data_IF_837537452203
#
_entry.id   IF_837537452203
#
_cell.length_a   1.000
_cell.length_b   1.000
_cell.length_c   1.000
_cell.angle_alpha   90.00
_cell.angle_beta   90.00
_cell.angle_gamma   90.00
#
_symmetry.space_group_name_H-M   'P 1'
#
loop_
_entity.id
_entity.type
_entity.pdbx_description
1 polymer ?
#
# COMPACT_ATOMS: atom_id res chain seq x y z
N UNK A 1 -16.86 -9.91 -41.94
CA UNK A 1 -15.89 -9.72 -41.89
C UNK A 1 -15.60 -8.78 -41.38
N UNK A 2 -16.20 -6.97 -41.29
CA UNK A 2 -15.92 -5.75 -40.91
C UNK A 2 -16.18 -6.00 -39.40
N UNK A 3 -17.18 -6.64 -38.80
CA UNK A 3 -17.63 -6.04 -37.58
C UNK A 3 -16.70 -7.31 -36.70
N UNK A 4 -16.24 -8.19 -37.07
CA UNK A 4 -15.54 -9.04 -36.43
C UNK A 4 -14.11 -8.39 -36.26
N UNK A 5 -13.55 -7.36 -37.09
CA UNK A 5 -11.92 -6.93 -36.91
C UNK A 5 -12.67 -5.43 -36.11
N UNK A 6 -13.42 -4.90 -36.31
CA UNK A 6 -13.70 -3.83 -35.55
C UNK A 6 -13.81 -4.39 -33.70
N UNK A 7 -14.51 -5.60 -33.17
CA UNK A 7 -14.47 -6.43 -32.38
C UNK A 7 -13.28 -6.47 -31.36
N UNK A 8 -12.44 -7.27 -32.55
CA UNK A 8 -10.99 -7.21 -32.34
C UNK A 8 -10.27 -5.80 -31.93
N UNK A 9 -10.50 -5.09 -32.61
CA UNK A 9 -9.82 -3.82 -32.37
C UNK A 9 -10.72 -3.09 -30.70
N UNK A 10 -11.67 -3.49 -30.51
CA UNK A 10 -11.87 -2.68 -29.52
C UNK A 10 -11.59 -3.09 -28.39
N UNK A 11 -11.49 -5.39 -28.47
CA UNK A 11 -10.85 -5.38 -27.05
C UNK A 11 -9.45 -5.12 -26.89
N UNK A 12 -8.64 -5.11 -27.91
CA UNK A 12 -7.21 -4.99 -28.01
C UNK A 12 -7.18 -3.54 -26.99
N UNK A 13 -8.16 -2.73 -27.56
CA UNK A 13 -7.94 -0.94 -26.95
C UNK A 13 -7.94 -1.29 -25.24
N UNK A 14 -9.42 -1.95 -24.89
CA UNK A 14 -10.00 -2.18 -23.74
C UNK A 14 -8.34 -2.98 -22.76
N UNK A 15 -8.17 -3.99 -23.62
CA UNK A 15 -6.73 -4.67 -23.03
C UNK A 15 -5.77 -3.55 -22.57
N UNK A 16 -5.37 -2.62 -23.74
CA UNK A 16 -4.40 -1.74 -23.25
C UNK A 16 -4.93 -0.82 -21.85
N UNK A 17 -6.00 -0.29 -21.97
CA UNK A 17 -6.92 0.41 -20.76
C UNK A 17 -7.06 -0.20 -19.79
N UNK A 18 -7.06 -1.62 -19.40
CA UNK A 18 -6.57 -2.41 -18.11
C UNK A 18 -5.47 -2.35 -17.59
N UNK A 19 -4.76 -2.59 -18.62
CA UNK A 19 -3.12 -2.48 -17.99
C UNK A 19 -2.73 -1.10 -18.05
N UNK A 20 -3.07 -0.10 -18.20
CA UNK A 20 -2.37 1.08 -18.13
C UNK A 20 -3.08 1.53 -16.61
N UNK A 21 -4.66 0.89 -16.42
CA UNK A 21 -5.20 1.26 -14.95
C UNK A 21 -4.91 0.52 -14.00
N UNK A 22 -3.55 -0.92 -14.04
CA UNK A 22 -3.55 -1.68 -13.50
C UNK A 22 -2.38 -1.28 -12.97
N UNK A 23 -1.22 -0.64 -14.27
CA UNK A 23 -0.03 0.10 -13.56
C UNK A 23 -0.16 1.26 -13.12
N UNK A 24 -1.06 2.32 -12.94
CA UNK A 24 -1.35 3.24 -12.42
C UNK A 24 -2.07 3.02 -10.94
N UNK A 25 -2.99 1.47 -10.86
CA UNK A 25 -3.18 1.38 -9.10
C UNK A 25 -2.23 0.80 -8.60
N UNK A 26 -1.23 0.45 -8.65
CA UNK A 26 0.26 0.27 -8.55
C UNK A 26 1.06 1.08 -8.03
N UNK A 27 1.11 1.60 -8.91
CA UNK A 27 1.80 3.04 -8.33
C UNK A 27 1.26 3.69 -7.57
N UNK A 28 0.20 4.35 -7.61
CA UNK A 28 -0.77 4.80 -6.13
C UNK A 28 -0.18 3.60 -4.80
N UNK A 29 -0.36 2.48 -5.17
CA UNK A 29 -0.33 1.97 -4.15
C UNK A 29 0.92 1.72 -3.35
N UNK A 30 2.26 1.40 -4.42
CA UNK A 30 3.58 1.61 -3.94
C UNK A 30 3.60 3.11 -2.87
N UNK A 31 3.12 4.32 -3.72
CA UNK A 31 3.21 5.53 -3.50
C UNK A 31 2.09 5.74 -1.42
N UNK A 32 1.63 5.02 -1.40
CA UNK A 32 0.70 4.56 -0.03
C UNK A 32 1.16 3.77 0.63
N UNK A 33 1.92 2.93 0.66
CA UNK A 33 3.21 1.68 0.90
C UNK A 33 4.27 2.51 1.45
N UNK A 34 5.21 3.01 0.91
CA UNK A 34 5.92 4.05 0.93
C UNK A 34 5.88 5.16 1.89
N UNK A 35 4.48 5.79 2.40
CA UNK A 35 3.68 6.91 3.12
C UNK A 35 3.48 6.06 4.29
N UNK A 36 2.93 4.84 4.22
CA UNK A 36 3.01 4.23 5.94
C UNK A 36 4.64 3.56 6.51
N UNK A 37 4.91 3.26 5.71
CA UNK A 37 6.28 2.68 5.52
C UNK A 37 7.14 3.89 6.23
N UNK A 38 7.42 4.97 6.01
CA UNK A 38 7.88 6.60 6.99
C UNK A 38 7.08 6.92 8.12
N UNK A 39 5.48 6.36 8.12
CA UNK A 39 4.87 6.87 9.23
C UNK A 39 5.19 5.57 10.21
N UNK A 40 5.12 4.38 9.86
CA UNK A 40 5.96 3.98 11.03
C UNK A 40 7.03 3.48 11.15
N UNK A 41 8.33 4.06 10.26
CA UNK A 41 9.93 4.68 11.16
C UNK A 41 9.68 5.85 11.78
N UNK A 42 8.90 6.78 11.54
CA UNK A 42 8.79 7.86 12.35
C UNK A 42 8.11 7.57 13.72
N UNK A 43 7.03 6.80 14.00
CA UNK A 43 6.79 6.51 15.15
C UNK A 43 7.37 5.84 16.49
N UNK A 44 8.30 4.81 16.04
CA UNK A 44 9.46 4.38 16.77
C UNK A 44 10.23 5.56 17.39
N UNK A 45 11.02 6.15 16.45
CA UNK A 45 11.65 7.32 16.35
C UNK A 45 11.10 8.06 17.55
N UNK A 46 9.79 8.76 17.51
CA UNK A 46 9.27 9.33 18.47
C UNK A 46 9.07 8.89 19.48
N UNK A 47 8.87 7.70 20.42
CA UNK A 47 8.81 6.71 21.04
C UNK A 47 10.16 6.75 21.86
N UNK A 48 11.29 6.51 21.09
CA UNK A 48 12.43 6.72 21.51
C UNK A 48 12.58 7.84 22.70
N UNK A 49 12.24 9.68 21.45
CA UNK A 49 12.58 10.50 21.88
C UNK A 49 11.38 10.61 23.33
N UNK A 50 10.23 10.38 23.31
CA UNK A 50 9.38 9.98 24.60
C UNK A 50 10.14 9.44 25.82
N UNK A 51 11.06 8.20 25.38
CA UNK A 51 11.62 7.69 26.43
C UNK A 51 12.75 8.33 26.68
N UNK A 52 13.91 9.16 25.70
CA UNK A 52 14.83 9.71 26.40
C UNK A 52 14.02 10.87 27.55
N UNK A 53 12.98 11.54 26.88
CA UNK A 53 12.63 12.42 27.60
C UNK A 53 11.94 12.67 29.12
N UNK A 54 11.24 11.22 29.61
CA UNK A 54 11.11 10.41 31.04
C UNK A 54 12.54 10.32 31.33
N UNK A 55 13.62 9.69 31.17
CA UNK A 55 14.61 9.36 31.46
C UNK A 55 14.93 10.81 32.56
N UNK A 56 15.32 11.37 31.12
CA UNK A 56 15.37 12.90 31.84
C UNK A 56 14.74 13.18 32.99
N UNK A 57 13.62 13.36 32.83
CA UNK A 57 12.30 14.13 33.74
C UNK A 57 13.17 13.32 35.09
N UNK A 58 13.21 11.67 35.53
CA UNK A 58 13.41 10.98 36.10
C UNK A 58 14.59 11.43 36.98
N UNK A 59 15.70 11.76 36.00
CA UNK A 59 16.99 11.83 36.57
C UNK A 59 17.03 12.85 36.89
N UNK A 60 16.31 14.29 36.58
CA UNK A 60 16.36 15.40 37.30
C UNK A 60 15.50 15.48 38.70
N UNK A 61 14.05 14.54 38.78
CA UNK A 61 13.59 14.06 39.86
C UNK A 61 14.38 13.51 40.81
N UNK A 62 15.42 12.53 40.77
CA UNK A 62 16.32 11.78 41.32
C UNK A 62 17.36 12.79 42.30
N UNK A 63 17.91 14.20 41.22
CA UNK A 63 18.64 15.14 41.32
C UNK A 63 18.40 15.85 42.49
N UNK A 64 16.62 16.08 42.50
CA UNK A 64 16.59 17.15 43.14
C UNK A 64 15.88 16.29 44.66
N UNK A 65 15.95 15.43 44.35
CA UNK A 65 15.35 14.42 45.46
C UNK A 65 16.67 14.26 46.47
N UNK A 66 17.94 13.99 45.90
CA UNK A 66 19.30 14.05 46.24
C UNK A 66 19.41 15.38 46.78
N UNK A 67 19.56 16.69 46.59
CA UNK A 67 19.38 17.51 46.92
C UNK A 67 18.96 18.03 48.14
N UNK A 68 17.60 17.91 48.25
CA UNK A 68 16.55 18.16 49.27
C UNK A 68 17.08 17.06 50.81
N UNK A 69 17.56 15.55 50.16
CA UNK A 69 18.12 14.80 51.63
C UNK A 69 19.19 15.28 51.65
N UNK A 70 20.50 15.72 51.14
CA UNK A 70 21.70 16.32 51.62
C UNK A 70 21.30 17.63 52.30
N UNK A 71 20.49 18.28 52.17
CA UNK A 71 20.09 19.79 52.69
C UNK A 71 19.36 19.12 54.32
N UNK A 72 18.95 18.09 54.00
CA UNK A 72 17.93 17.53 55.59
C UNK A 72 19.58 17.25 56.32
N UNK A 73 20.28 16.67 55.70
CA UNK A 73 21.35 15.70 56.36
C UNK A 73 22.76 16.78 57.06
N UNK A 74 22.66 17.74 56.37
CA UNK A 74 23.82 18.61 56.85
C UNK A 74 23.32 18.99 58.54
N UNK A 75 24.56 18.45 58.97
CA UNK A 75 24.53 19.48 60.69
C UNK A 75 23.96 20.66 61.23
N UNK A 76 23.44 21.19 62.09
CA UNK A 76 23.03 22.70 62.71
C UNK A 76 24.35 22.69 62.83
N UNK A 77 24.53 24.25 62.51
CA UNK A 77 25.72 24.97 62.79
C UNK A 77 25.82 25.20 64.32
N UNK A 78 26.88 25.04 64.80
CA UNK A 78 27.19 25.19 66.36
C UNK A 78 26.54 26.67 66.91
N UNK A 79 25.85 26.06 68.09
CA UNK A 79 25.52 27.50 68.73
C UNK A 79 25.99 29.03 68.87
N UNK A 80 25.72 29.58 68.26
CA UNK A 80 26.40 31.52 68.46
C UNK A 80 25.59 32.17 69.89
N UNK A 81 26.74 32.86 69.92
CA UNK A 81 26.10 33.54 71.20
C UNK A 81 25.15 34.59 71.04
N UNK A 82 24.11 34.72 72.11
CA UNK A 82 22.66 35.46 72.04
C UNK A 82 22.84 36.81 70.87
N UNK A 83 21.99 36.69 69.98
CA UNK A 83 21.74 37.67 69.02
C UNK A 83 20.10 37.61 69.06
N UNK A 84 19.82 39.38 68.30
CA UNK A 84 18.55 39.39 67.66
C UNK A 84 17.79 38.44 66.82
N UNK A 85 16.50 38.49 67.37
CA UNK A 85 15.10 37.16 66.52
C UNK A 85 15.61 36.92 65.13
N UNK A 86 15.99 35.61 64.72
CA UNK A 86 16.50 35.38 63.48
C UNK A 86 15.65 35.51 62.39
N UNK A 87 15.89 35.90 60.62
CA UNK A 87 15.34 36.13 59.92
C UNK A 87 14.29 34.20 59.42
N UNK A 88 13.77 34.50 59.00
CA UNK A 88 12.88 33.29 58.85
C UNK A 88 13.79 32.32 57.82
N UNK A 89 14.07 30.77 58.50
CA UNK A 89 14.82 30.04 57.71
C UNK A 89 15.11 29.89 56.16
N UNK A 90 15.88 29.83 55.61
CA UNK A 90 15.99 29.86 53.96
C UNK A 90 15.86 28.53 53.67
N UNK A 91 15.87 27.62 54.63
CA UNK A 91 15.52 26.24 54.20
C UNK A 91 14.26 26.23 54.29
N UNK A 92 13.42 26.75 54.48
CA UNK A 92 11.99 26.24 54.71
C UNK A 92 11.31 27.00 53.40
N UNK A 93 12.32 28.35 53.05
CA UNK A 93 11.18 28.95 51.66
C UNK A 93 12.27 28.03 50.84
N UNK A 94 13.10 27.49 50.25
CA UNK A 94 13.69 26.31 49.58
C UNK A 94 13.04 25.46 49.25
N UNK A 95 12.28 24.88 50.62
CA UNK A 95 11.53 24.01 50.60
C UNK A 95 10.16 23.95 49.66
N UNK A 96 9.70 24.95 50.06
CA UNK A 96 8.58 25.52 49.56
C UNK A 96 8.59 26.14 47.90
N UNK A 97 9.34 26.00 47.65
CA UNK A 97 9.33 26.58 46.34
C UNK A 97 9.96 24.57 45.70
N UNK A 98 10.68 24.27 45.98
CA UNK A 98 10.65 22.88 45.62
C UNK A 98 9.74 21.79 45.34
N UNK A 99 8.80 21.96 46.38
CA UNK A 99 7.46 20.97 46.73
C UNK A 99 6.82 21.00 45.68
N UNK A 100 6.40 22.33 45.05
CA UNK A 100 5.49 22.63 43.70
C UNK A 100 6.21 22.38 42.70
N UNK A 101 7.15 22.44 42.19
CA UNK A 101 8.22 21.85 41.48
C UNK A 101 7.84 20.35 41.25
N UNK A 102 7.98 19.44 42.59
CA UNK A 102 7.85 18.07 42.47
C UNK A 102 6.41 18.01 42.35
N UNK A 103 5.33 18.59 42.82
CA UNK A 103 4.17 18.35 42.51
C UNK A 103 3.80 18.53 40.82
N UNK A 104 4.57 19.73 40.21
CA UNK A 104 4.24 19.81 38.87
C UNK A 104 4.77 18.60 38.11
N UNK A 105 5.88 18.13 38.22
CA UNK A 105 6.87 17.14 37.44
C UNK A 105 6.53 15.55 38.11
N UNK A 106 5.57 15.33 39.39
CA UNK A 106 4.89 14.19 39.04
C UNK A 106 4.28 13.57 38.05
N UNK A 107 2.72 14.75 37.73
CA UNK A 107 1.38 14.65 36.96
C UNK A 107 2.08 14.48 35.50
N UNK A 108 3.36 15.54 35.29
CA UNK A 108 3.83 15.18 33.25
C UNK A 108 4.86 13.83 33.66
N UNK A 109 4.93 12.99 35.02
CA UNK A 109 5.70 12.35 34.29
C UNK A 109 4.48 10.90 34.23
N UNK A 110 3.37 10.95 34.96
CA UNK A 110 2.63 10.12 34.25
C UNK A 110 1.96 10.55 33.67
N UNK A 111 1.97 11.36 32.74
CA UNK A 111 0.97 11.73 31.61
C UNK A 111 1.65 11.51 30.49
N UNK A 112 2.98 11.55 30.88
CA UNK A 112 4.22 10.65 29.82
C UNK A 112 4.00 9.05 29.91
N UNK A 113 4.00 8.76 30.88
CA UNK A 113 3.78 7.42 31.30
C UNK A 113 2.75 6.61 30.41
N UNK A 114 1.35 7.01 30.28
CA UNK A 114 0.05 7.09 29.81
C UNK A 114 0.02 7.17 28.36
N UNK A 115 1.34 7.87 28.04
CA UNK A 115 1.29 8.46 26.34
C UNK A 115 2.36 7.36 25.71
N UNK A 116 2.83 6.85 26.50
CA UNK A 116 3.63 5.69 25.73
C UNK A 116 2.86 4.49 25.40
N UNK A 117 2.13 3.57 26.26
CA UNK A 117 1.21 2.47 25.92
C UNK A 117 0.45 3.25 24.90
N UNK A 118 -0.57 4.40 24.79
CA UNK A 118 -1.28 4.72 23.75
C UNK A 118 -0.49 4.82 22.12
N UNK A 119 0.84 4.86 22.25
CA UNK A 119 1.36 5.14 21.24
C UNK A 119 2.08 4.28 20.70
N UNK A 120 2.28 3.00 21.36
CA UNK A 120 2.44 1.88 21.23
C UNK A 120 0.97 0.56 20.30
N UNK A 121 0.23 1.61 21.48
CA UNK A 121 -1.18 0.58 20.53
C UNK A 121 -1.52 1.36 19.32
N UNK A 122 -0.66 2.68 18.92
CA UNK A 122 -1.19 3.50 17.76
C UNK A 122 -0.49 2.73 16.82
N UNK A 123 1.17 2.34 17.43
CA UNK A 123 2.16 1.43 16.53
C UNK A 123 0.92 0.23 15.70
N UNK A 124 0.94 -0.41 16.89
CA UNK A 124 -0.22 -1.98 16.35
C UNK A 124 -1.04 -1.90 15.41
N UNK A 125 -2.01 -0.86 15.80
CA UNK A 125 -3.10 -0.42 14.86
C UNK A 125 -2.04 0.15 13.54
N UNK A 126 -1.37 0.77 13.71
CA UNK A 126 -0.87 0.94 11.67
C UNK A 126 -0.36 0.01 11.58
N UNK A 127 0.37 -1.21 12.52
CA UNK A 127 0.92 -2.28 11.44
C UNK A 127 -0.14 -3.14 10.79
N UNK A 128 -1.26 -3.36 11.87
CA UNK A 128 -2.87 -4.27 11.55
C UNK A 128 -3.37 -3.74 10.16
N UNK A 129 -2.97 -2.14 10.08
CA UNK A 129 -3.82 -1.35 9.02
C UNK A 129 -3.08 -1.73 7.85
N UNK A 130 -1.81 -2.02 7.77
CA UNK A 130 -0.85 -1.87 6.66
C UNK A 130 -1.35 -3.55 6.35
N UNK A 131 -1.60 -4.09 7.17
CA UNK A 131 -1.69 -5.80 6.88
C UNK A 131 -2.63 -6.17 5.91
N UNK A 132 -3.57 -5.32 6.68
CA UNK A 132 -5.05 -5.24 5.88
C UNK A 132 -4.86 -4.67 4.30
N UNK A 133 -4.25 -3.46 4.48
CA UNK A 133 -4.42 -3.22 3.04
C UNK A 133 -3.67 -3.76 1.78
N UNK A 134 -2.49 -4.06 2.52
CA UNK A 134 -1.53 -5.03 1.69
C UNK A 134 -2.19 -6.62 1.16
N UNK A 135 -3.45 -6.91 2.30
CA UNK A 135 -4.18 -8.25 1.83
C UNK A 135 -5.28 -7.49 0.33
N UNK A 136 -6.16 -6.63 1.24
CA UNK A 136 -6.42 -6.41 0.21
C UNK A 136 -6.41 -5.86 -1.21
N UNK A 137 -5.26 -5.31 -1.45
CA UNK A 137 -4.33 -5.06 -2.68
C UNK A 137 -3.67 -6.75 -3.43
N UNK A 138 -3.24 -7.83 -2.72
CA UNK A 138 -3.44 -8.48 -3.59
C UNK A 138 -4.72 -9.60 -3.78
N UNK A 139 -5.65 -9.62 -3.07
CA UNK A 139 -7.21 -9.58 -3.15
C UNK A 139 -7.37 -9.03 -4.83
N UNK A 140 -7.21 -7.64 -5.27
CA UNK A 140 -7.40 -6.67 -5.83
C UNK A 140 -6.38 -7.03 -7.34
N UNK A 141 -5.24 -7.43 -7.45
CA UNK A 141 -4.37 -7.89 -8.21
C UNK A 141 -4.66 -9.40 -8.90
N UNK A 142 -5.33 -10.63 -7.36
CA UNK A 142 -5.59 -11.53 -8.21
C UNK A 142 -6.76 -10.90 -9.30
N UNK A 143 -7.81 -10.57 -8.62
CA UNK A 143 -9.05 -10.17 -9.38
C UNK A 143 -8.44 -9.95 -10.76
N UNK A 144 -7.65 -8.32 -11.04
CA UNK A 144 -7.60 -7.85 -12.36
C UNK A 144 -6.69 -8.94 -13.34
N UNK A 145 -5.77 -10.01 -12.60
CA UNK A 145 -4.81 -10.97 -13.20
C UNK A 145 -6.27 -11.99 -13.90
N UNK A 146 -6.67 -12.24 -13.25
CA UNK A 146 -8.57 -13.05 -13.35
C UNK A 146 -8.92 -12.60 -14.65
N UNK A 147 -9.57 -11.20 -14.57
CA UNK A 147 -9.87 -10.55 -15.55
C UNK A 147 -9.12 -9.91 -16.92
N UNK A 148 -7.72 -10.33 -16.95
CA UNK A 148 -6.66 -10.37 -17.92
C UNK A 148 -6.52 -11.90 -18.62
N UNK A 149 -7.07 -12.54 -17.61
CA UNK A 149 -6.53 -13.80 -18.08
C UNK A 149 -8.00 -14.23 -18.99
N UNK A 150 -9.04 -13.85 -18.53
CA UNK A 150 -10.42 -14.15 -19.19
C UNK A 150 -10.47 -13.51 -20.64
N UNK A 151 -9.90 -12.57 -20.38
CA UNK A 151 -10.22 -11.35 -21.69
C UNK A 151 -9.02 -12.08 -22.85
N UNK A 152 -8.08 -12.56 -22.65
CA UNK A 152 -7.03 -13.39 -23.23
C UNK A 152 -7.80 -14.59 -23.87
N UNK A 153 -8.38 -15.33 -23.22
CA UNK A 153 -8.99 -16.67 -23.69
C UNK A 153 -9.72 -15.81 -24.40
N UNK A 154 -10.76 -15.05 -24.24
CA UNK A 154 -11.79 -14.64 -25.24
C UNK A 154 -11.17 -14.54 -26.37
N UNK A 155 -10.37 -13.14 -26.49
CA UNK A 155 -9.30 -13.12 -27.82
C UNK A 155 -8.89 -14.43 -28.45
N UNK A 156 -8.05 -15.50 -27.68
CA UNK A 156 -7.76 -16.25 -27.95
C UNK A 156 -8.70 -17.24 -29.38
N UNK A 157 -9.83 -17.20 -28.54
CA UNK A 157 -11.24 -17.80 -28.94
C UNK A 157 -11.80 -17.00 -30.35
N UNK A 158 -11.60 -16.07 -30.35
CA UNK A 158 -11.99 -15.34 -31.17
C UNK A 158 -11.22 -15.58 -32.68
N UNK A 159 -9.85 -15.64 -32.25
CA UNK A 159 -8.99 -15.67 -33.46
C UNK A 159 -9.04 -16.92 -33.83
N UNK A 160 -9.02 -18.17 -32.87
CA UNK A 160 -9.56 -19.49 -33.49
C UNK A 160 -10.56 -19.79 -34.50
N UNK A 161 -12.02 -18.65 -34.08
CA UNK A 161 -13.07 -18.76 -34.98
C UNK A 161 -12.71 -18.29 -36.27
N UNK A 162 -12.33 -17.07 -36.22
CA UNK A 162 -11.94 -16.63 -37.80
C UNK A 162 -10.90 -17.26 -38.51
N UNK A 163 -10.07 -18.15 -37.95
CA UNK A 163 -9.21 -18.84 -38.64
C UNK A 163 -10.11 -20.15 -39.54
N UNK A 164 -11.20 -20.62 -38.26
CA UNK A 164 -11.83 -21.94 -39.26
C UNK A 164 -12.45 -21.26 -40.00
N UNK A 165 -13.18 -20.08 -39.98
CA UNK A 165 -14.10 -19.35 -41.08
C UNK A 165 -13.40 -18.55 -42.30
N UNK A 166 -12.54 -18.70 -41.99
CA UNK A 166 -10.84 -18.53 -42.93
C UNK A 166 -10.85 -19.94 -44.01
N UNK A 167 -10.54 -21.04 -43.38
CA UNK A 167 -9.89 -22.18 -43.62
C UNK A 167 -11.63 -22.29 -44.57
N UNK A 168 -12.89 -22.30 -44.02
CA UNK A 168 -14.43 -22.68 -44.86
C UNK A 168 -14.49 -21.85 -46.30
N UNK A 169 -14.19 -20.68 -45.79
CA UNK A 169 -14.13 -19.46 -47.22
C UNK A 169 -13.32 -20.42 -48.46
N UNK A 170 -12.28 -20.72 -47.71
CA UNK A 170 -10.92 -21.20 -48.95
C UNK A 170 -11.49 -22.91 -49.47
N UNK A 171 -11.73 -23.95 -48.96
CA UNK A 171 -12.66 -25.06 -49.01
C UNK A 171 -14.03 -24.63 -50.26
N UNK A 172 -15.15 -23.41 -49.89
CA UNK A 172 -15.89 -23.22 -50.45
C UNK A 172 -15.00 -22.78 -51.66
N UNK A 173 -14.57 -22.05 -51.87
CA UNK A 173 -14.30 -21.51 -53.00
C UNK A 173 -13.28 -22.31 -54.15
N UNK A 174 -12.69 -23.44 -53.56
CA UNK A 174 -11.70 -24.45 -54.56
C UNK A 174 -12.70 -25.05 -54.78
N UNK A 175 -14.05 -25.45 -54.10
CA UNK A 175 -14.96 -26.18 -54.57
C UNK A 175 -15.95 -25.66 -55.88
N UNK A 176 -15.96 -24.23 -55.83
CA UNK A 176 -16.90 -23.53 -56.39
C UNK A 176 -15.52 -23.50 -58.09
N UNK A 177 -14.68 -23.43 -57.94
CA UNK A 177 -13.38 -23.77 -58.59
C UNK A 177 -13.48 -24.94 -59.52
N UNK A 178 -13.27 -26.03 -58.68
CA UNK A 178 -13.59 -27.41 -59.39
C UNK A 178 -14.91 -27.53 -60.16
N UNK A 179 -15.79 -27.15 -59.66
CA UNK A 179 -17.18 -27.18 -60.31
C UNK A 179 -17.52 -26.44 -61.69
N UNK A 180 -16.79 -25.18 -61.80
CA UNK A 180 -16.75 -24.22 -62.80
C UNK A 180 -15.85 -25.14 -63.83
N UNK A 181 -14.57 -25.75 -62.99
CA UNK A 181 -13.63 -26.49 -64.38
C UNK A 181 -14.43 -27.52 -64.88
N UNK A 182 -15.11 -28.39 -64.18
CA UNK A 182 -15.59 -29.59 -64.42
C UNK A 182 -17.01 -29.47 -65.48
N UNK A 183 -17.90 -28.02 -65.49
CA UNK A 183 -18.55 -27.55 -66.66
C UNK A 183 -18.01 -27.51 -67.52
N UNK A 184 -17.00 -26.39 -67.29
CA UNK A 184 -16.00 -25.69 -68.70
C UNK A 184 -15.66 -27.31 -69.15
N UNK A 185 -15.45 -28.31 -68.84
CA UNK A 185 -14.65 -29.88 -69.62
C UNK A 185 -16.23 -30.37 -70.35
N UNK A 186 -16.88 -30.11 -69.62
CA UNK A 186 -18.35 -31.01 -69.86
C UNK A 186 -19.14 -30.10 -71.44
N UNK A 187 -18.82 -29.01 -71.22
CA UNK A 187 -19.15 -28.00 -72.29
C UNK A 187 -17.90 -28.41 -73.59
N UNK A 188 -16.61 -28.38 -73.35
CA UNK A 188 -15.59 -28.93 -74.39
C UNK A 188 -15.98 -30.48 -74.88
N UNK A 189 -16.48 -31.22 -74.01
CA UNK A 189 -16.52 -32.28 -74.92
C UNK A 189 -18.00 -32.30 -75.82
N UNK A 190 -18.39 -31.51 -75.68
CA UNK A 190 -20.04 -31.61 -76.40
C UNK A 190 -19.75 -30.82 -77.56
N UNK A 191 -18.56 -29.52 -78.10
CA UNK A 191 -18.45 -28.73 -78.69
C UNK A 191 -17.63 -29.79 -79.18
N UNK A 192 -16.62 -31.00 -78.83
CA UNK A 192 -16.18 -32.05 -79.68
C UNK A 192 -16.96 -32.96 -80.46
N UNK A 193 -17.87 -33.13 -79.78
CA UNK A 193 -19.02 -34.50 -80.18
C UNK A 193 -19.91 -33.79 -81.24
N UNK A 194 -20.23 -32.24 -81.18
CA UNK A 194 -20.80 -31.58 -82.44
C UNK A 194 -20.40 -31.91 -83.36
N UNK A 195 -18.95 -31.46 -83.30
CA UNK A 195 -18.16 -31.71 -84.82
C UNK A 195 -17.45 -32.23 -85.54
N UNK A 196 -17.79 -33.57 -84.70
CA UNK A 196 -17.35 -34.84 -84.94
C UNK A 196 -18.90 -35.37 -85.96
N UNK A 197 -19.80 -35.28 -85.73
CA UNK A 197 -21.48 -35.66 -85.82
C UNK A 197 -21.70 -34.35 -87.58
N UNK A 198 -20.85 -33.31 -87.49
CA UNK A 198 -21.25 -32.60 -88.88
C UNK A 198 -20.33 -32.78 -89.93
N UNK A 199 -19.12 -34.01 -89.72
CA UNK A 199 -18.89 -34.30 -91.01
C UNK A 199 -18.66 -35.47 -91.71
#
# INVERSE_FOLDING_TARGET
MLLLLLLQLLLLLLLLLLLLLLLLLLLLLLLLLLLLLLLLLLLPLLLLLLLLLLLLLLLLLLLLLLVLLLLVLLPPPPPPPPQPPPPPPRLLLLLLLLLPLLLLLLPLLLLLLLLLPLLLLLLLLLLLLLLLLLLLLLLLLLLLLLLLLLLLLLLLLQLLLLLLLLQLQLLLLLLLLLLLLLLLLLLLLLLHHHHHHSQ
#
